data_IF_464573468889
#
_entry.id   IF_464573468889
#
_cell.length_a   1.000
_cell.length_b   1.000
_cell.length_c   1.000
_cell.angle_alpha   90.00
_cell.angle_beta   90.00
_cell.angle_gamma   90.00
#
_symmetry.space_group_name_H-M   'P 1'
#
loop_
_entity.id
_entity.type
_entity.pdbx_description
1 polymer ?
#
# COMPACT_ATOMS: atom_id res chain seq x y z
N UNK A 1 29.86 43.79 -11.08
CA UNK A 1 29.10 43.32 -9.70
C UNK A 1 28.22 42.19 -9.82
N UNK A 2 29.01 40.90 -9.22
CA UNK A 2 27.80 39.95 -8.75
C UNK A 2 26.56 38.83 -9.73
N UNK A 3 26.62 38.40 -9.92
CA UNK A 3 26.98 37.33 -9.60
C UNK A 3 26.89 35.78 -10.41
N UNK A 4 27.87 34.50 -10.46
CA UNK A 4 27.72 33.28 -11.60
C UNK A 4 26.83 32.86 -10.42
N UNK A 5 26.30 32.07 -11.05
CA UNK A 5 24.97 30.64 -10.70
C UNK A 5 26.27 29.76 -11.44
N UNK A 6 26.92 28.96 -9.63
CA UNK A 6 27.83 28.05 -10.03
C UNK A 6 26.26 26.73 -9.82
N UNK A 7 26.64 25.99 -10.68
CA UNK A 7 25.77 24.43 -10.62
C UNK A 7 26.58 23.61 -9.25
N UNK A 8 26.03 23.60 -8.11
CA UNK A 8 26.50 22.51 -7.44
C UNK A 8 26.11 20.74 -7.84
N UNK A 9 27.08 20.21 -8.21
CA UNK A 9 27.27 18.69 -8.55
C UNK A 9 27.26 18.26 -7.45
N UNK A 10 26.14 18.15 -7.06
CA UNK A 10 26.25 16.89 -5.84
C UNK A 10 26.61 15.41 -6.15
N UNK A 11 28.01 15.28 -4.74
CA UNK A 11 29.02 14.38 -4.83
C UNK A 11 27.93 13.58 -3.61
N UNK A 12 27.17 12.12 -4.35
CA UNK A 12 26.87 11.53 -3.35
C UNK A 12 27.66 10.64 -2.53
N UNK A 13 28.15 11.49 -1.19
CA UNK A 13 29.00 10.80 -0.31
C UNK A 13 28.45 8.93 0.02
N UNK A 14 28.92 8.22 -0.28
CA UNK A 14 29.18 6.77 0.35
C UNK A 14 29.65 6.69 1.01
N UNK A 15 28.96 5.70 2.11
CA UNK A 15 29.31 5.66 3.54
C UNK A 15 30.42 5.32 4.12
N UNK A 16 31.33 4.85 3.24
CA UNK A 16 32.32 4.11 3.21
C UNK A 16 33.47 4.82 2.11
N UNK A 17 33.71 5.97 1.47
CA UNK A 17 34.72 5.93 0.41
C UNK A 17 35.68 5.40 0.64
N UNK A 18 36.37 4.95 1.69
CA UNK A 18 37.90 4.57 1.81
C UNK A 18 38.25 3.20 1.70
N UNK A 19 37.03 2.50 1.98
CA UNK A 19 37.05 1.00 1.82
C UNK A 19 36.74 0.42 -0.20
N UNK A 20 36.57 1.49 -0.46
CA UNK A 20 36.59 0.86 -2.13
C UNK A 20 37.28 2.29 -2.53
N UNK A 21 37.84 2.11 -4.14
CA UNK A 21 38.18 3.34 -5.03
C UNK A 21 37.09 3.34 -5.59
N UNK A 22 36.71 4.22 -5.40
CA UNK A 22 35.11 4.66 -6.40
C UNK A 22 35.74 5.33 -7.64
N UNK A 23 35.94 4.80 -8.46
CA UNK A 23 35.70 5.56 -9.82
C UNK A 23 34.79 6.39 -10.03
N UNK A 24 35.20 7.14 -10.51
CA UNK A 24 33.99 8.68 -10.79
C UNK A 24 33.40 8.42 -12.10
N UNK A 25 31.99 8.11 -12.19
CA UNK A 25 31.52 8.64 -13.25
C UNK A 25 31.11 9.40 -14.22
N UNK A 26 31.98 9.85 -15.31
CA UNK A 26 32.20 11.43 -15.82
C UNK A 26 31.91 10.70 -16.83
N UNK A 27 30.29 10.99 -17.13
CA UNK A 27 29.89 11.13 -18.28
C UNK A 27 28.33 10.65 -18.55
N UNK A 28 27.44 11.46 -19.23
CA UNK A 28 26.38 11.79 -19.72
C UNK A 28 25.74 10.23 -20.24
N UNK A 29 25.38 9.47 -20.01
CA UNK A 29 25.40 7.88 -20.73
C UNK A 29 24.74 8.54 -22.41
N UNK A 30 25.76 8.36 -23.76
CA UNK A 30 25.23 8.72 -24.48
C UNK A 30 24.57 7.42 -25.04
N UNK A 31 23.46 7.31 -26.08
CA UNK A 31 22.59 6.44 -26.65
C UNK A 31 23.32 5.28 -27.12
N UNK A 32 24.82 5.49 -27.21
CA UNK A 32 25.71 4.38 -27.63
C UNK A 32 25.62 3.53 -26.47
N UNK A 33 26.28 3.55 -25.33
CA UNK A 33 26.21 2.96 -24.23
C UNK A 33 24.67 2.40 -23.76
N UNK A 34 24.01 2.83 -24.02
CA UNK A 34 22.89 2.13 -23.24
C UNK A 34 22.31 1.43 -24.40
N UNK A 35 22.48 1.07 -25.61
CA UNK A 35 22.69 0.03 -26.79
C UNK A 35 23.59 -0.97 -26.42
N UNK A 36 24.72 -0.45 -26.02
CA UNK A 36 26.11 -1.61 -25.43
C UNK A 36 25.51 -2.21 -24.36
N UNK A 37 24.81 -1.50 -23.32
CA UNK A 37 24.23 -2.06 -21.81
C UNK A 37 23.29 -3.23 -22.36
N UNK A 38 22.46 -2.90 -23.31
CA UNK A 38 21.15 -3.82 -23.80
C UNK A 38 21.51 -4.64 -24.61
N UNK A 39 22.72 -4.77 -25.47
CA UNK A 39 23.01 -5.47 -25.78
C UNK A 39 24.00 -7.05 -25.11
N UNK A 40 24.35 -6.59 -24.03
CA UNK A 40 25.32 -7.44 -23.06
C UNK A 40 24.44 -7.66 -22.48
N UNK A 41 22.83 -7.38 -21.72
CA UNK A 41 21.86 -7.57 -21.25
C UNK A 41 21.90 -8.60 -21.71
N UNK A 42 20.87 -8.51 -22.68
CA UNK A 42 20.32 -9.41 -23.86
C UNK A 42 20.90 -10.77 -23.81
N UNK A 43 22.71 -10.61 -24.38
CA UNK A 43 23.60 -11.90 -24.09
C UNK A 43 23.71 -12.40 -22.93
N UNK A 44 23.62 -12.08 -21.82
CA UNK A 44 23.77 -12.51 -20.33
C UNK A 44 22.74 -13.18 -20.31
N UNK A 45 21.40 -12.83 -20.36
CA UNK A 45 20.54 -13.11 -19.94
C UNK A 45 19.05 -13.55 -20.65
N UNK A 46 19.33 -13.80 -21.87
CA UNK A 46 18.62 -14.63 -23.13
C UNK A 46 17.02 -14.77 -22.25
N UNK A 47 16.93 -15.03 -21.01
CA UNK A 47 15.53 -15.46 -20.86
C UNK A 47 14.55 -13.98 -19.89
N UNK A 48 15.09 -13.19 -19.94
CA UNK A 48 14.80 -11.78 -19.40
C UNK A 48 14.14 -11.02 -20.44
N UNK A 49 13.35 -11.46 -21.11
CA UNK A 49 12.18 -11.21 -21.66
C UNK A 49 11.43 -10.81 -21.29
N UNK A 50 11.28 -9.33 -20.51
CA UNK A 50 10.00 -8.58 -20.28
C UNK A 50 9.27 -9.64 -19.89
N UNK A 51 9.15 -10.01 -18.17
CA UNK A 51 7.86 -10.73 -17.58
C UNK A 51 6.69 -9.32 -17.78
N UNK A 52 6.10 -9.03 -18.57
CA UNK A 52 5.17 -8.66 -18.92
C UNK A 52 4.24 -9.17 -17.60
N UNK A 53 4.28 -8.13 -16.51
CA UNK A 53 3.39 -8.37 -14.95
C UNK A 53 2.39 -9.33 -15.21
N UNK A 54 2.16 -10.61 -14.92
CA UNK A 54 1.39 -11.10 -15.63
C UNK A 54 0.14 -10.97 -14.79
N UNK A 55 -0.86 -10.95 -15.61
CA UNK A 55 -2.16 -10.42 -14.64
C UNK A 55 -2.43 -12.08 -14.07
N UNK A 56 -2.40 -12.06 -13.09
CA UNK A 56 -1.82 -13.49 -11.87
C UNK A 56 -3.71 -13.83 -11.83
N UNK A 57 -3.98 -14.83 -12.90
CA UNK A 57 -5.15 -15.37 -12.80
C UNK A 57 -5.63 -15.86 -11.10
N UNK A 58 -6.54 -15.29 -10.76
CA UNK A 58 -6.86 -15.58 -9.46
C UNK A 58 -6.63 -17.26 -8.92
N UNK A 59 -6.11 -17.80 -8.62
CA UNK A 59 -5.84 -19.28 -8.27
C UNK A 59 -6.83 -20.21 -7.37
N UNK A 60 -7.37 -20.81 -7.60
CA UNK A 60 -8.36 -21.40 -6.25
C UNK A 60 -7.41 -21.35 -5.19
N UNK A 61 -8.51 -21.00 -4.37
CA UNK A 61 -8.01 -20.98 -2.30
C UNK A 61 -7.27 -22.33 -2.62
N UNK A 62 -5.99 -22.74 -1.48
CA UNK A 62 -5.55 -24.12 -1.60
C UNK A 62 -7.01 -24.87 -0.73
N UNK A 63 -6.75 -26.33 -0.92
CA UNK A 63 -7.64 -26.50 0.17
C UNK A 63 -7.01 -27.36 1.62
N UNK A 64 -5.53 -26.93 1.02
CA UNK A 64 -5.14 -27.34 2.22
C UNK A 64 -4.55 -26.54 3.21
N UNK A 65 -5.29 -26.78 5.00
CA UNK A 65 -5.38 -25.66 5.92
C UNK A 65 -3.85 -24.85 6.36
N UNK A 66 -2.82 -25.66 6.25
CA UNK A 66 -1.24 -25.23 6.27
C UNK A 66 -1.52 -24.28 5.46
N UNK A 67 -1.03 -24.74 3.81
CA UNK A 67 -0.89 -23.27 3.26
C UNK A 67 -2.20 -22.32 2.79
N UNK A 68 -3.31 -22.19 3.17
CA UNK A 68 -4.12 -21.66 3.60
C UNK A 68 -3.55 -20.35 5.02
N UNK A 69 -3.26 -20.77 5.94
CA UNK A 69 -2.57 -20.07 7.08
C UNK A 69 -1.17 -19.36 6.76
N UNK A 70 -0.19 -19.75 5.57
CA UNK A 70 1.02 -19.16 4.87
C UNK A 70 0.24 -18.01 3.64
N UNK A 71 -0.86 -18.53 3.38
CA UNK A 71 -0.95 -17.55 2.18
C UNK A 71 -1.86 -16.50 3.07
N UNK A 72 -2.65 -16.55 4.37
CA UNK A 72 -2.90 -15.45 5.10
C UNK A 72 -2.08 -14.38 5.31
N UNK A 73 -0.90 -15.38 5.89
CA UNK A 73 0.06 -14.37 6.24
C UNK A 73 0.80 -13.21 5.04
N UNK A 74 1.00 -13.94 3.75
CA UNK A 74 1.92 -13.53 3.29
C UNK A 74 0.67 -12.54 2.72
N UNK A 75 -0.88 -12.21 2.78
CA UNK A 75 -1.34 -11.24 2.37
C UNK A 75 -1.63 -10.02 3.38
N UNK A 76 -1.38 -10.24 4.58
CA UNK A 76 -1.79 -9.49 5.52
C UNK A 76 -0.41 -9.15 5.44
N UNK A 77 1.02 -9.69 5.21
CA UNK A 77 2.01 -8.62 5.23
C UNK A 77 2.17 -7.72 3.81
N UNK A 78 1.68 -7.76 2.26
CA UNK A 78 0.88 -7.32 0.98
C UNK A 78 0.13 -6.26 1.58
N UNK A 79 -0.64 -6.27 2.73
CA UNK A 79 -1.33 -5.20 3.18
C UNK A 79 -0.70 -3.91 4.08
N UNK A 80 -0.04 -4.74 5.00
CA UNK A 80 0.58 -4.04 6.35
C UNK A 80 1.92 -3.14 5.28
N UNK A 81 2.77 -3.61 4.48
CA UNK A 81 2.97 -3.09 3.50
C UNK A 81 2.53 -1.57 2.23
N UNK A 82 1.42 -1.22 2.20
CA UNK A 82 0.37 -1.43 1.48
C UNK A 82 -0.39 0.21 2.32
N UNK A 83 -0.37 -0.24 3.50
CA UNK A 83 -1.48 0.44 4.42
C UNK A 83 -0.68 1.55 4.80
N UNK A 84 -1.84 2.32 4.47
CA UNK A 84 -1.61 3.93 4.73
C UNK A 84 -2.55 4.33 6.17
N UNK A 85 -2.19 5.22 6.59
CA UNK A 85 -2.89 5.87 8.28
C UNK A 85 -4.18 6.32 7.69
N UNK A 86 -5.43 5.91 7.94
CA UNK A 86 -6.78 6.46 8.15
C UNK A 86 -6.54 7.91 8.57
N UNK A 87 -5.86 8.04 10.04
CA UNK A 87 -5.91 9.10 10.39
C UNK A 87 -4.54 10.00 10.28
N UNK A 88 -4.48 11.04 9.35
CA UNK A 88 -3.81 11.41 9.06
C UNK A 88 -2.79 12.34 10.13
N UNK A 89 -3.42 13.19 11.31
CA UNK A 89 -2.56 13.12 12.30
C UNK A 89 -1.76 11.99 13.19
N UNK A 90 -2.09 11.03 12.82
CA UNK A 90 -1.22 9.09 13.07
C UNK A 90 -0.13 9.32 12.39
N UNK A 91 -0.17 9.63 11.00
CA UNK A 91 0.82 9.31 9.77
C UNK A 91 2.22 10.14 10.54
N UNK A 92 2.46 11.02 11.13
CA UNK A 92 3.55 11.67 11.33
C UNK A 92 4.45 11.28 12.73
N UNK A 93 4.60 10.06 13.06
CA UNK A 93 5.79 9.76 14.24
C UNK A 93 5.07 9.19 15.06
N UNK A 94 3.40 8.74 15.00
CA UNK A 94 2.74 7.73 15.94
C UNK A 94 3.60 6.24 16.00
N UNK A 95 3.40 6.60 17.73
CA UNK A 95 4.82 5.60 18.33
C UNK A 95 3.57 4.62 19.03
N UNK A 96 2.52 4.04 18.02
CA UNK A 96 1.59 3.37 18.47
C UNK A 96 2.13 2.13 18.00
N UNK A 97 1.67 1.18 18.54
CA UNK A 97 2.86 -0.33 19.04
C UNK A 97 2.12 -1.22 17.98
N UNK A 98 2.71 -2.10 16.85
CA UNK A 98 2.19 -2.94 16.29
C UNK A 98 1.01 -3.75 16.69
N UNK A 99 0.91 -4.05 18.07
CA UNK A 99 -0.17 -4.51 18.45
C UNK A 99 -1.75 -3.83 18.66
N UNK A 100 -1.33 -2.97 19.02
CA UNK A 100 -2.89 -1.99 18.46
C UNK A 100 -3.32 -1.27 16.89
N UNK A 101 -2.54 -1.48 15.71
CA UNK A 101 -2.96 -1.54 14.85
C UNK A 101 -4.00 -2.57 14.18
N UNK A 102 -5.02 -2.61 13.31
CA UNK A 102 -5.53 -3.09 12.37
C UNK A 102 -5.53 -2.60 11.09
N UNK A 103 -4.87 -3.04 9.96
CA UNK A 103 -5.03 -3.15 8.59
C UNK A 103 -6.61 -3.73 8.11
N UNK A 104 -7.22 -3.05 7.23
CA UNK A 104 -8.63 -2.96 6.38
C UNK A 104 -8.31 -2.71 5.14
N UNK A 105 -8.86 -3.41 4.26
CA UNK A 105 -8.87 -3.32 2.86
C UNK A 105 -10.51 -2.93 2.92
N UNK A 106 -10.31 -1.43 2.66
CA UNK A 106 -11.67 -0.83 2.51
C UNK A 106 -11.68 -0.41 0.85
N UNK A 107 -12.96 -1.05 0.61
CA UNK A 107 -13.73 -0.97 -0.41
C UNK A 107 -14.78 -0.32 -0.97
N UNK A 108 -14.92 1.13 -1.58
CA UNK A 108 -16.07 1.65 -2.10
C UNK A 108 -16.65 1.41 -3.12
N UNK A 109 -18.11 0.61 -3.33
CA UNK A 109 -18.68 0.25 -4.01
C UNK A 109 -18.94 1.69 -5.34
N UNK A 110 -19.11 2.64 -5.30
CA UNK A 110 -19.59 3.69 -5.99
C UNK A 110 -18.11 4.05 -7.02
N UNK A 111 -17.18 3.91 -6.56
CA UNK A 111 -15.97 4.86 -7.32
C UNK A 111 -15.09 3.46 -7.40
N UNK A 112 -15.65 2.43 -7.59
CA UNK A 112 -14.55 0.79 -7.48
C UNK A 112 -13.01 1.45 -7.01
N UNK A 113 -13.35 2.22 -6.17
CA UNK A 113 -11.40 2.62 -5.24
C UNK A 113 -11.54 1.60 -3.72
N UNK A 114 -10.33 0.59 -4.50
CA UNK A 114 -9.75 0.19 -3.45
C UNK A 114 -8.87 0.78 -2.59
N UNK A 115 -8.59 0.80 -0.98
CA UNK A 115 -7.34 1.05 -0.44
C UNK A 115 -7.28 0.69 0.77
N UNK A 116 -5.86 0.20 1.22
CA UNK A 116 -5.81 -0.45 2.21
C UNK A 116 -5.19 0.82 3.54
N UNK A 117 -5.95 0.65 4.92
CA UNK A 117 -5.80 1.66 5.71
C UNK A 117 -5.57 0.83 6.33
N UNK A 118 -4.87 1.40 7.63
CA UNK A 118 -4.19 0.99 9.21
C UNK A 118 -5.42 2.00 10.23
N UNK A 119 -6.04 1.54 10.91
CA UNK A 119 -6.67 2.31 12.04
C UNK A 119 -6.16 1.58 13.28
N UNK A 120 -6.41 2.43 14.80
CA UNK A 120 -6.60 2.07 16.04
C UNK A 120 -7.34 0.80 16.26
N UNK A 121 -7.02 -0.15 17.20
CA UNK A 121 -8.30 -0.81 17.50
C UNK A 121 -9.34 -0.22 18.30
N UNK A 122 -8.83 0.56 19.45
CA UNK A 122 -9.77 1.62 20.58
C UNK A 122 -10.61 2.36 19.09
N UNK A 123 -10.47 2.94 18.28
CA UNK A 123 -11.41 3.76 17.74
C UNK A 123 -12.61 3.31 17.12
N UNK A 124 -13.74 4.25 17.30
CA UNK A 124 -15.15 3.64 17.45
C UNK A 124 -15.61 3.79 15.89
N UNK A 125 -15.99 2.57 15.57
CA UNK A 125 -17.19 2.07 13.98
C UNK A 125 -16.97 3.26 13.03
N UNK A 126 -18.08 4.18 13.86
CA UNK A 126 -18.32 5.99 12.71
C UNK A 126 -17.44 6.41 12.67
N UNK A 127 -16.69 6.96 13.79
CA UNK A 127 -15.25 7.82 13.34
C UNK A 127 -14.39 6.91 12.31
N UNK A 128 -14.13 5.42 12.63
CA UNK A 128 -13.33 4.90 11.17
C UNK A 128 -13.86 5.01 9.98
N UNK A 129 -15.27 4.76 10.00
CA UNK A 129 -16.21 5.39 8.55
C UNK A 129 -15.70 7.14 7.97
N UNK A 130 -15.94 7.89 8.92
CA UNK A 130 -15.80 9.21 8.34
C UNK A 130 -14.15 9.40 7.89
N UNK A 131 -13.23 8.49 8.61
CA UNK A 131 -11.46 9.24 8.12
C UNK A 131 -11.74 7.79 6.72
N UNK A 132 -12.29 6.41 6.68
CA UNK A 132 -12.58 6.09 5.72
C UNK A 132 -12.90 6.42 4.25
N UNK A 133 -14.29 7.77 4.71
CA UNK A 133 -14.81 8.43 3.27
C UNK A 133 -13.62 9.45 2.82
N UNK A 134 -13.26 10.23 4.25
CA UNK A 134 -12.10 11.13 3.77
C UNK A 134 -10.92 10.68 2.33
N UNK A 135 -10.65 9.51 3.22
CA UNK A 135 -9.21 8.65 2.86
C UNK A 135 -9.47 8.60 1.04
N UNK A 136 -10.46 7.93 1.00
CA UNK A 136 -11.29 7.73 -0.45
C UNK A 136 -11.54 8.85 -1.37
N UNK A 137 -11.73 10.16 -0.94
CA UNK A 137 -11.58 10.92 -1.51
C UNK A 137 -13.72 11.13 -1.35
N UNK A 138 -14.53 10.79 -0.80
CA UNK A 138 -15.64 10.47 -1.36
C UNK A 138 -16.35 11.86 -0.78
N UNK A 139 -17.13 12.77 -1.94
CA UNK A 139 -17.98 13.46 -1.79
C UNK A 139 -18.71 13.92 -0.18
N UNK A 140 -18.73 14.83 0.52
CA UNK A 140 -19.54 15.41 1.61
C UNK A 140 -20.99 15.39 1.75
N UNK A 141 -21.34 14.66 0.38
CA UNK A 141 -23.25 14.92 0.58
C UNK A 141 -23.30 13.46 0.44
N UNK A 142 -22.22 12.63 -0.29
CA UNK A 142 -22.31 11.27 -0.58
C UNK A 142 -21.79 10.28 0.99
N UNK A 143 -20.66 10.86 1.54
CA UNK A 143 -20.63 10.29 3.11
C UNK A 143 -21.50 10.58 3.80
N UNK A 144 -22.87 11.22 4.09
CA UNK A 144 -23.63 11.26 4.98
C UNK A 144 -24.48 9.70 4.68
N UNK A 145 -24.68 9.33 6.14
CA UNK A 145 -25.46 7.84 6.32
C UNK A 145 -24.13 6.68 5.90
N UNK A 146 -22.88 6.73 5.99
CA UNK A 146 -21.98 5.34 5.54
C UNK A 146 -22.30 4.53 6.47
N UNK A 147 -22.00 3.33 6.12
CA UNK A 147 -21.64 2.40 6.76
C UNK A 147 -20.67 0.90 6.90
N UNK A 148 -19.87 0.79 7.54
CA UNK A 148 -18.94 -0.37 7.24
C UNK A 148 -19.77 -1.87 7.06
N UNK A 149 -19.77 -2.60 5.67
CA UNK A 149 -20.31 -3.89 5.67
C UNK A 149 -18.82 -4.90 5.67
N UNK A 150 -19.02 -5.69 6.49
CA UNK A 150 -17.60 -7.04 6.77
C UNK A 150 -17.96 -8.14 5.50
N UNK A 151 -17.07 -7.96 4.56
CA UNK A 151 -17.64 -9.50 3.93
C UNK A 151 -17.71 -8.97 2.20
N UNK A 152 -17.39 -10.12 1.07
CA UNK A 152 -17.36 -10.21 -0.09
C UNK A 152 -19.19 -9.64 -0.11
N UNK A 153 -19.18 -9.35 -1.98
CA UNK A 153 -20.37 -9.09 -2.67
C UNK A 153 -21.12 -10.13 -2.42
N UNK A 154 -20.90 -11.26 -2.32
CA UNK A 154 -21.85 -11.86 -2.44
C UNK A 154 -22.65 -13.16 -1.20
N UNK A 155 -21.96 -12.69 0.04
CA UNK A 155 -22.38 -13.44 1.29
C UNK A 155 -22.57 -12.71 2.59
N UNK A 156 -23.95 -12.07 1.34
CA UNK A 156 -24.89 -11.06 2.71
C UNK A 156 -24.28 -10.48 3.98
N UNK A 157 -23.19 -9.29 3.81
CA UNK A 157 -22.09 -8.87 4.58
C UNK A 157 -22.81 -8.59 5.97
N UNK A 158 -22.04 -8.44 7.01
CA UNK A 158 -22.02 -8.13 7.79
C UNK A 158 -22.12 -6.72 8.31
N UNK A 159 -22.93 -5.73 8.91
CA UNK A 159 -23.23 -4.50 9.13
C UNK A 159 -22.76 -4.50 10.30
N UNK A 160 -21.79 -3.92 10.11
CA UNK A 160 -20.86 -2.77 11.83
C UNK A 160 -21.45 -1.93 12.38
N UNK A 161 -21.52 -2.24 13.70
CA UNK A 161 -22.46 -1.11 14.55
C UNK A 161 -21.35 0.04 14.79
N UNK A 162 -21.77 0.99 14.47
CA UNK A 162 -21.33 2.45 14.59
C UNK A 162 -20.89 2.59 16.08
N UNK A 163 -21.43 2.24 17.11
CA UNK A 163 -21.54 2.47 18.51
C UNK A 163 -20.36 1.61 18.86
N UNK A 164 -19.53 0.82 18.55
CA UNK A 164 -18.71 -0.69 18.70
C UNK A 164 -17.12 -0.02 18.46
N UNK A 165 -16.36 -0.39 19.10
CA UNK A 165 -15.21 -0.11 18.77
C UNK A 165 -14.69 -1.16 17.31
N UNK A 166 -13.89 -0.84 16.59
CA UNK A 166 -13.35 -1.37 15.80
C UNK A 166 -12.81 -3.03 15.68
N UNK A 167 -11.89 -2.80 16.21
CA UNK A 167 -10.59 -3.65 17.17
C UNK A 167 -12.13 -5.23 17.97
N UNK A 168 -13.16 -4.83 18.55
CA UNK A 168 -14.09 -6.18 18.83
C UNK A 168 -14.65 -6.56 17.87
N UNK A 169 -14.83 -6.14 16.66
CA UNK A 169 -16.03 -6.55 15.57
C UNK A 169 -15.32 -7.18 14.49
N UNK A 170 -13.95 -6.83 14.35
CA UNK A 170 -13.19 -6.93 13.08
C UNK A 170 -11.46 -7.68 13.60
N UNK A 171 -11.32 -8.38 12.56
CA UNK A 171 -9.57 -8.63 12.73
C UNK A 171 -8.51 -8.28 11.89
N UNK A 172 -7.70 -8.18 11.97
CA UNK A 172 -6.23 -7.97 11.19
C UNK A 172 -6.68 -8.49 9.53
N UNK A 173 -6.37 -7.83 8.57
CA UNK A 173 -6.73 -8.35 7.40
C UNK A 173 -7.84 -8.54 6.93
N UNK A 174 -8.88 -8.10 7.81
CA UNK A 174 -10.25 -8.04 6.83
C UNK A 174 -10.41 -7.22 5.60
N UNK A 175 -12.08 -7.68 4.91
CA UNK A 175 -12.22 -6.40 3.91
C UNK A 175 -13.47 -6.04 4.61
N UNK A 176 -13.62 -4.70 4.47
CA UNK A 176 -15.06 -4.07 4.83
C UNK A 176 -15.08 -3.41 3.61
N UNK A 177 -16.76 -2.98 2.82
CA UNK A 177 -17.13 -2.34 1.95
C UNK A 177 -17.91 -0.93 2.74
N UNK A 178 -17.38 0.26 2.26
CA UNK A 178 -18.11 1.26 2.70
C UNK A 178 -19.19 1.39 1.75
N UNK A 179 -20.80 1.51 2.33
CA UNK A 179 -21.71 1.36 1.60
C UNK A 179 -22.50 2.91 2.20
N UNK A 180 -23.73 3.17 1.31
CA UNK A 180 -24.57 4.02 1.94
C UNK A 180 -26.00 3.76 2.47
N UNK A 181 -26.08 3.96 3.19
CA UNK A 181 -27.46 3.68 3.70
C UNK A 181 -28.72 4.67 3.08
N UNK A 182 -29.73 3.58 2.36
CA UNK A 182 -30.30 4.61 1.67
C UNK A 182 -32.01 4.86 2.60
#
# INVERSE_FOLDING_TARGET
>A
MFLLFLLDSEKRRHRHAGAHECVPVSGSPTADKKAEARALLSKLFPDAKSSSAGTSRARPAPSDPAKRAKLRAIELMKMKHKAISADPSLAKGSGIQAGDKIHLRVVYAALASEKVLWYRKDIVTGKAVDLAARALSVSREDGRGMRFVRGHETDGGLDLQNDITLGAQIEDGDEVRLVKED
#
